data_IF_956968295686
#
_entry.id   IF_956968295686
#
_cell.length_a   1.000
_cell.length_b   1.000
_cell.length_c   1.000
_cell.angle_alpha   90.00
_cell.angle_beta   90.00
_cell.angle_gamma   90.00
#
_symmetry.space_group_name_H-M   'P 1'
#
loop_
_entity.id
_entity.type
_entity.pdbx_description
1 polymer ?
#
# COMPACT_ATOMS: atom_id res chain seq x y z
N UNK A 1 -4.78 -2.98 -49.92
CA UNK A 1 -3.32 -3.61 -49.07
C UNK A 1 -2.07 -3.32 -49.50
N UNK A 2 -1.48 -2.52 -48.87
CA UNK A 2 -0.27 -2.33 -49.03
C UNK A 2 0.62 -2.53 -48.26
N UNK A 3 2.17 -2.90 -48.75
CA UNK A 3 3.17 -3.00 -48.04
C UNK A 3 3.55 -2.04 -47.76
N UNK A 4 4.34 -0.91 -46.95
CA UNK A 4 5.24 -0.01 -46.99
C UNK A 4 6.28 -0.43 -45.70
N UNK A 5 7.40 0.55 -46.38
CA UNK A 5 8.74 0.03 -45.54
C UNK A 5 9.24 0.83 -45.60
N UNK A 6 9.82 2.03 -44.18
CA UNK A 6 10.87 2.86 -44.21
C UNK A 6 12.57 2.20 -44.20
N UNK A 7 13.36 3.04 -43.68
CA UNK A 7 14.82 2.83 -43.94
C UNK A 7 15.28 3.33 -42.35
N UNK A 8 16.27 3.66 -42.25
CA UNK A 8 17.04 3.97 -41.10
C UNK A 8 17.07 5.27 -40.64
N UNK A 9 16.29 6.36 -41.37
CA UNK A 9 16.04 7.38 -40.92
C UNK A 9 14.88 7.92 -40.54
N UNK A 10 14.80 8.79 -40.25
CA UNK A 10 13.26 9.38 -40.37
C UNK A 10 12.27 9.79 -41.16
N UNK A 11 11.20 8.75 -41.97
CA UNK A 11 10.59 8.78 -42.52
C UNK A 11 8.83 8.95 -42.39
N UNK A 12 8.45 9.83 -43.67
CA UNK A 12 7.00 10.07 -43.98
C UNK A 12 6.42 8.58 -44.92
N UNK A 13 5.22 7.65 -44.40
CA UNK A 13 4.55 6.84 -44.59
C UNK A 13 2.96 6.98 -44.71
N UNK A 14 2.82 6.80 -46.27
CA UNK A 14 1.18 6.94 -46.15
C UNK A 14 0.88 5.96 -46.90
N UNK A 15 -0.38 5.07 -46.12
CA UNK A 15 -0.98 3.89 -47.58
C UNK A 15 -2.46 4.42 -47.89
N UNK A 16 -3.03 3.85 -47.86
CA UNK A 16 -4.41 3.99 -48.90
C UNK A 16 -5.89 3.71 -48.43
N UNK A 17 -6.79 3.28 -48.93
CA UNK A 17 -8.17 3.15 -48.95
C UNK A 17 -8.48 1.17 -48.05
N UNK A 18 -7.35 0.93 -48.39
CA UNK A 18 -7.59 -0.44 -47.83
C UNK A 18 -6.78 -0.77 -46.46
N UNK A 19 -7.11 -2.29 -46.33
CA UNK A 19 -6.23 -2.31 -45.28
C UNK A 19 -4.42 -2.53 -45.29
N UNK A 20 -3.26 -1.99 -44.85
CA UNK A 20 -2.41 -1.76 -45.09
C UNK A 20 -1.53 -2.04 -44.00
N UNK A 21 -0.14 -2.18 -44.69
CA UNK A 21 1.16 -2.57 -43.56
C UNK A 21 2.13 -1.30 -43.65
N UNK A 22 2.21 -1.06 -42.54
CA UNK A 22 3.35 0.02 -42.62
C UNK A 22 4.92 -0.12 -41.79
N UNK A 23 5.66 0.06 -42.10
CA UNK A 23 7.11 -0.42 -40.76
C UNK A 23 7.69 0.88 -41.23
N UNK A 24 8.36 1.72 -40.15
CA UNK A 24 8.91 2.43 -39.75
C UNK A 24 10.54 2.05 -40.17
N UNK A 25 10.98 1.15 -39.00
CA UNK A 25 12.36 0.13 -38.86
C UNK A 25 12.77 1.03 -37.80
N UNK A 26 14.16 1.81 -38.41
CA UNK A 26 14.91 2.81 -36.97
C UNK A 26 14.30 4.52 -37.53
N UNK A 27 14.22 5.23 -36.44
CA UNK A 27 14.36 6.49 -36.72
C UNK A 27 12.73 7.16 -36.13
N UNK A 28 12.80 8.63 -36.62
CA UNK A 28 11.28 9.21 -35.99
C UNK A 28 10.35 9.39 -37.02
N UNK A 29 9.58 8.04 -37.45
CA UNK A 29 8.75 8.58 -37.99
C UNK A 29 7.13 8.92 -37.81
N UNK A 30 6.93 8.97 -39.02
CA UNK A 30 5.23 9.81 -39.35
C UNK A 30 5.00 8.53 -40.18
N UNK A 31 3.59 7.94 -39.64
CA UNK A 31 2.85 7.23 -40.36
C UNK A 31 1.56 7.20 -40.46
N UNK A 32 1.05 7.10 -42.13
CA UNK A 32 -0.74 7.66 -42.07
C UNK A 32 -1.07 6.30 -42.88
N UNK A 33 -2.33 5.68 -42.12
CA UNK A 33 -2.91 4.41 -42.52
C UNK A 33 -3.76 4.85 -43.56
N UNK A 34 -4.52 6.08 -43.38
CA UNK A 34 -5.34 6.12 -44.71
C UNK A 34 -6.43 5.40 -43.80
N UNK A 35 -7.61 4.85 -45.35
CA UNK A 35 -8.64 4.26 -44.81
C UNK A 35 -8.52 2.58 -44.89
N UNK A 36 -9.22 2.20 -43.53
CA UNK A 36 -9.12 0.75 -43.83
C UNK A 36 -8.64 0.31 -42.58
N UNK A 37 -8.12 -1.31 -42.29
CA UNK A 37 -7.53 -1.26 -41.00
C UNK A 37 -6.48 -2.13 -40.82
N UNK A 38 -5.32 -1.11 -40.42
CA UNK A 38 -3.76 -1.06 -40.53
C UNK A 38 -3.35 -1.21 -39.56
N UNK A 39 -1.71 -1.84 -40.08
CA UNK A 39 -1.13 -2.37 -39.32
C UNK A 39 0.34 -1.33 -39.66
N UNK A 40 0.28 -0.28 -38.36
CA UNK A 40 1.36 0.29 -38.34
C UNK A 40 2.68 0.21 -37.07
N UNK A 41 3.85 -0.23 -37.88
CA UNK A 41 4.82 -0.62 -36.86
C UNK A 41 6.18 0.47 -36.88
N UNK A 42 6.22 1.67 -35.67
CA UNK A 42 7.11 2.64 -35.70
C UNK A 42 8.37 1.73 -35.59
N UNK A 43 8.50 0.87 -34.64
CA UNK A 43 10.25 0.45 -34.68
C UNK A 43 10.75 0.90 -34.14
N UNK A 44 12.04 1.76 -34.28
CA UNK A 44 13.11 2.00 -32.55
C UNK A 44 13.13 3.47 -33.56
N UNK A 45 12.52 4.43 -32.49
CA UNK A 45 12.70 6.14 -32.02
C UNK A 45 11.69 6.63 -31.69
N UNK A 46 11.26 7.80 -31.69
CA UNK A 46 10.08 8.12 -31.77
C UNK A 46 9.21 8.55 -32.83
N UNK A 47 7.82 7.81 -32.82
CA UNK A 47 7.18 7.64 -33.75
C UNK A 47 6.19 8.49 -33.39
N UNK A 48 5.23 8.41 -34.98
CA UNK A 48 3.66 9.59 -34.77
C UNK A 48 2.87 8.86 -35.69
N UNK A 49 1.83 8.08 -35.30
CA UNK A 49 0.47 7.57 -35.88
C UNK A 49 0.16 8.61 -36.09
N UNK A 50 -0.82 9.12 -37.53
CA UNK A 50 -1.84 10.39 -37.47
C UNK A 50 -3.27 9.52 -38.20
N UNK A 51 -4.00 10.18 -37.65
CA UNK A 51 -5.51 10.14 -37.99
C UNK A 51 -5.98 11.84 -38.31
N UNK A 52 -7.39 11.32 -38.81
CA UNK A 52 -7.68 12.50 -40.16
C UNK A 52 -8.43 13.27 -39.31
N UNK A 53 -8.89 12.91 -38.24
CA UNK A 53 -10.19 13.16 -37.56
C UNK A 53 -9.28 14.07 -36.15
N UNK A 54 -10.74 14.22 -34.80
CA UNK A 54 -10.01 14.86 -33.46
C UNK A 54 -10.43 13.61 -32.68
N UNK A 55 -9.41 14.00 -31.55
CA UNK A 55 -9.44 12.94 -30.68
C UNK A 55 -10.45 12.55 -29.68
N UNK A 56 -11.50 13.06 -29.79
CA UNK A 56 -12.78 12.57 -29.10
C UNK A 56 -13.54 11.55 -30.36
N UNK A 57 -13.06 11.05 -31.42
CA UNK A 57 -13.95 10.58 -32.40
C UNK A 57 -12.98 9.21 -32.56
N UNK A 58 -12.19 8.69 -31.73
CA UNK A 58 -11.65 7.61 -31.77
C UNK A 58 -11.62 6.99 -30.10
N UNK A 59 -11.78 5.60 -30.31
CA UNK A 59 -11.68 5.02 -29.17
C UNK A 59 -10.35 4.04 -29.06
N UNK A 60 -9.92 4.09 -28.24
CA UNK A 60 -8.90 2.99 -27.65
C UNK A 60 -8.67 2.07 -26.79
N UNK A 61 -8.40 0.98 -27.41
CA UNK A 61 -8.10 -0.51 -26.61
C UNK A 61 -6.42 -1.24 -27.30
N UNK A 62 -6.49 -1.70 -25.66
CA UNK A 62 -5.08 -2.83 -25.89
C UNK A 62 -5.67 -4.12 -25.61
N UNK A 63 -5.29 -5.00 -26.60
CA UNK A 63 -5.57 -6.53 -25.87
C UNK A 63 -3.89 -7.13 -25.66
N UNK A 64 -3.80 -7.67 -24.71
CA UNK A 64 -2.63 -8.03 -23.80
C UNK A 64 -3.12 -10.02 -24.13
N UNK A 65 -2.28 -10.23 -25.61
CA UNK A 65 -2.89 -11.49 -25.75
C UNK A 65 -1.24 -12.04 -26.23
N UNK A 66 -1.35 -13.36 -25.51
CA UNK A 66 0.58 -13.84 -25.21
C UNK A 66 0.90 -14.72 -26.55
N UNK A 67 -0.24 -14.88 -27.13
CA UNK A 67 -0.37 -15.78 -28.41
C UNK A 67 -0.52 -14.88 -30.13
N UNK A 68 -0.68 -13.48 -29.61
CA UNK A 68 -0.29 -12.69 -30.98
C UNK A 68 0.90 -12.83 -31.68
N UNK A 69 1.76 -12.49 -32.28
CA UNK A 69 2.69 -13.40 -32.65
C UNK A 69 3.63 -11.84 -32.60
N UNK A 70 3.69 -10.69 -32.30
CA UNK A 70 4.79 -10.05 -31.80
C UNK A 70 5.49 -9.88 -30.20
N UNK A 71 4.96 -10.88 -30.03
CA UNK A 71 5.59 -10.50 -28.29
C UNK A 71 7.05 -11.27 -28.24
N UNK A 72 8.22 -10.62 -28.70
CA UNK A 72 9.37 -11.15 -28.60
C UNK A 72 9.69 -10.33 -27.00
N UNK A 73 10.23 -11.76 -25.76
CA UNK A 73 9.99 -11.33 -24.41
C UNK A 73 11.17 -9.86 -24.23
N UNK A 74 11.14 -8.83 -25.15
CA UNK A 74 12.06 -7.59 -24.61
C UNK A 74 11.44 -6.47 -25.46
N UNK A 75 10.14 -6.22 -25.77
CA UNK A 75 9.32 -5.65 -26.35
C UNK A 75 8.14 -5.06 -25.91
N UNK A 76 7.72 -4.74 -24.40
CA UNK A 76 6.78 -4.59 -23.18
C UNK A 76 7.12 -2.94 -23.35
N UNK A 77 7.66 -2.20 -23.62
CA UNK A 77 7.81 -0.77 -23.71
C UNK A 77 7.48 0.36 -24.94
N UNK A 78 6.67 -0.33 -26.29
CA UNK A 78 6.36 0.11 -27.04
C UNK A 78 5.23 -0.50 -27.66
N UNK A 79 4.07 0.27 -28.15
CA UNK A 79 2.90 0.40 -27.89
C UNK A 79 2.24 -0.83 -28.49
N UNK A 80 1.07 -1.55 -27.93
CA UNK A 80 0.31 -2.44 -28.56
C UNK A 80 -1.31 -1.91 -28.90
N UNK A 81 -1.34 -0.92 -29.19
CA UNK A 81 -2.98 -0.44 -29.11
C UNK A 81 -3.46 -0.08 -30.20
N UNK A 82 -4.63 -0.74 -30.35
CA UNK A 82 -5.78 -0.73 -31.38
C UNK A 82 -6.09 0.47 -31.38
N UNK A 83 -6.56 1.30 -32.38
CA UNK A 83 -7.21 2.82 -32.21
C UNK A 83 -8.16 2.29 -32.99
N UNK A 84 -9.60 2.46 -32.82
CA UNK A 84 -11.01 2.27 -33.08
C UNK A 84 -12.14 3.22 -33.68
N UNK A 85 -12.04 3.56 -34.87
CA UNK A 85 -13.07 4.90 -35.64
C UNK A 85 -13.77 4.28 -34.94
N UNK A 86 -14.93 5.52 -34.15
CA UNK A 86 -16.30 5.55 -33.86
C UNK A 86 -16.90 6.34 -35.40
N UNK A 87 -15.97 6.53 -36.16
CA UNK A 87 -16.67 7.36 -37.55
C UNK A 87 -16.65 6.09 -38.89
N UNK A 88 -17.48 5.07 -39.33
CA UNK A 88 -16.96 4.51 -40.97
C UNK A 88 -16.53 5.41 -41.76
N UNK A 89 -15.45 5.04 -42.10
CA UNK A 89 -15.24 5.18 -43.37
C UNK A 89 -14.03 6.30 -43.62
N UNK A 90 -13.25 6.88 -42.51
CA UNK A 90 -12.04 7.73 -42.23
C UNK A 90 -10.76 6.78 -42.21
N UNK A 91 -10.60 6.67 -40.91
CA UNK A 91 -9.27 5.56 -40.74
C UNK A 91 -9.61 4.48 -40.62
N UNK A 92 -10.52 3.85 -39.83
CA UNK A 92 -10.80 2.27 -39.41
C UNK A 92 -9.99 2.17 -38.50
N UNK A 93 -10.08 0.78 -38.30
CA UNK A 93 -9.28 0.00 -37.19
C UNK A 93 -8.16 0.35 -37.26
N UNK A 94 -7.45 0.90 -36.12
CA UNK A 94 -5.50 0.67 -36.74
C UNK A 94 -4.88 0.14 -35.40
N UNK A 95 -4.11 -0.61 -35.51
CA UNK A 95 -3.18 -1.54 -34.86
C UNK A 95 -2.01 -0.89 -35.05
N UNK A 96 -1.30 -0.53 -33.74
CA UNK A 96 -0.17 0.49 -33.13
C UNK A 96 1.00 -0.20 -32.53
N UNK A 97 2.23 -0.77 -33.06
CA UNK A 97 3.26 -1.27 -32.55
C UNK A 97 4.21 -0.17 -32.58
N UNK A 98 4.56 0.12 -31.55
CA UNK A 98 5.91 1.06 -31.61
C UNK A 98 5.55 2.78 -31.87
N UNK A 99 4.40 3.02 -31.62
CA UNK A 99 4.60 4.59 -31.66
C UNK A 99 4.34 5.06 -30.44
N UNK A 100 5.23 6.32 -30.02
CA UNK A 100 4.98 7.16 -28.75
C UNK A 100 3.96 8.08 -28.59
N UNK A 101 3.49 8.80 -29.77
CA UNK A 101 2.76 9.66 -30.28
C UNK A 101 1.54 9.56 -31.16
N UNK A 102 0.70 9.91 -30.97
CA UNK A 102 -0.73 9.94 -31.95
C UNK A 102 -0.90 11.64 -31.96
N UNK A 103 -1.51 11.56 -33.34
CA UNK A 103 -1.63 13.11 -34.00
C UNK A 103 -2.83 12.84 -34.77
N UNK A 104 -3.65 14.31 -34.13
CA UNK A 104 -4.86 14.27 -34.76
C UNK A 104 -5.19 15.62 -35.48
N UNK A 105 -6.26 15.68 -35.92
CA UNK A 105 -6.44 17.42 -36.59
C UNK A 105 -6.60 18.15 -35.79
N UNK A 106 -6.92 17.84 -34.14
CA UNK A 106 -7.05 18.75 -33.25
C UNK A 106 -5.89 19.24 -31.93
N UNK A 107 -4.61 18.30 -32.57
CA UNK A 107 -3.46 18.21 -31.38
C UNK A 107 -2.83 16.83 -31.96
N UNK A 108 -1.57 16.57 -30.90
CA UNK A 108 -0.69 15.54 -30.72
C UNK A 108 -0.52 15.08 -29.35
N UNK A 109 -0.89 14.25 -29.24
CA UNK A 109 -0.99 13.47 -27.50
C UNK A 109 -0.12 12.09 -27.68
N UNK A 110 0.11 12.02 -26.25
CA UNK A 110 1.49 10.50 -26.09
C UNK A 110 0.19 9.53 -25.81
N UNK A 111 0.84 8.33 -26.50
CA UNK A 111 -0.28 7.18 -26.24
C UNK A 111 -0.71 6.89 -25.09
N UNK A 112 0.05 7.06 -24.04
CA UNK A 112 -0.55 6.92 -22.65
C UNK A 112 -1.53 8.32 -22.10
N UNK A 113 -1.68 9.41 -22.88
CA UNK A 113 -2.47 10.31 -22.59
C UNK A 113 -3.85 10.20 -23.40
N UNK A 114 -4.17 9.10 -23.92
CA UNK A 114 -5.69 8.84 -24.07
C UNK A 114 -6.10 7.58 -23.25
N UNK A 115 -7.63 7.70 -22.85
CA UNK A 115 -8.13 6.69 -22.26
C UNK A 115 -8.42 5.38 -23.17
N UNK A 116 -7.70 3.87 -22.16
CA UNK A 116 -7.44 2.92 -23.18
C UNK A 116 -8.89 2.17 -22.23
N UNK A 117 -9.55 1.54 -23.22
CA UNK A 117 -9.72 -0.04 -22.81
C UNK A 117 -8.51 -1.34 -22.82
N UNK A 118 -8.10 -1.95 -21.82
CA UNK A 118 -7.19 -2.87 -21.36
C UNK A 118 -8.41 -4.45 -21.52
N UNK A 119 -8.03 -5.23 -22.63
CA UNK A 119 -9.04 -6.43 -22.68
C UNK A 119 -7.90 -7.48 -22.31
N UNK A 120 -7.59 -8.38 -21.79
CA UNK A 120 -6.52 -9.29 -21.37
C UNK A 120 -7.34 -11.02 -22.06
N UNK A 121 -7.36 -11.09 -23.26
CA UNK A 121 -7.89 -12.71 -24.12
C UNK A 121 -7.20 -14.00 -23.54
N UNK A 122 -5.78 -13.98 -23.06
CA UNK A 122 -5.68 -15.19 -22.93
C UNK A 122 -5.69 -15.73 -21.71
N UNK A 123 -6.40 -17.70 -21.01
CA UNK A 123 -6.41 -17.76 -19.95
C UNK A 123 -5.30 -18.91 -19.27
N UNK A 124 -3.88 -18.08 -19.73
CA UNK A 124 -3.05 -19.10 -19.71
C UNK A 124 -1.97 -18.37 -18.64
N UNK A 125 -2.08 -19.01 -17.55
CA UNK A 125 -0.87 -18.82 -16.20
C UNK A 125 0.66 -18.23 -16.64
N UNK A 126 0.76 -18.17 -17.27
CA UNK A 126 2.35 -17.75 -17.97
C UNK A 126 2.21 -16.46 -18.20
N UNK A 127 1.52 -15.20 -17.94
CA UNK A 127 1.36 -13.97 -17.64
C UNK A 127 1.72 -13.73 -16.22
N UNK A 128 2.03 -14.46 -15.12
CA UNK A 128 2.43 -14.25 -14.07
C UNK A 128 3.33 -12.92 -14.08
N UNK A 129 3.00 -12.03 -13.51
CA UNK A 129 3.91 -10.73 -13.32
C UNK A 129 3.34 -9.52 -14.60
N UNK A 130 2.89 -9.87 -15.62
CA UNK A 130 2.25 -8.69 -16.73
C UNK A 130 1.18 -8.06 -16.22
N UNK A 131 1.85 -6.68 -15.36
CA UNK A 131 0.67 -5.61 -15.03
C UNK A 131 -0.36 -5.32 -16.07
N UNK A 132 -1.85 -4.87 -15.58
CA UNK A 132 -2.46 -3.78 -16.47
C UNK A 132 -2.49 -2.93 -16.41
N UNK A 133 -1.28 -1.64 -17.23
CA UNK A 133 -1.23 -0.60 -16.62
C UNK A 133 -2.39 0.64 -17.33
N UNK A 134 -2.93 1.73 -16.71
CA UNK A 134 -3.52 2.58 -17.43
C UNK A 134 -2.71 3.53 -17.06
N UNK A 135 -3.12 5.05 -17.62
CA UNK A 135 -1.99 6.60 -18.00
C UNK A 135 -2.60 7.37 -17.06
N UNK A 136 -2.87 8.56 -17.50
CA UNK A 136 -3.55 9.89 -16.85
C UNK A 136 -4.89 10.22 -16.53
N UNK A 137 -5.79 9.48 -17.60
CA UNK A 137 -6.93 9.33 -17.64
C UNK A 137 -7.95 8.10 -17.48
N UNK A 138 -9.19 8.50 -17.18
CA UNK A 138 -10.21 7.24 -17.24
C UNK A 138 -10.13 6.47 -17.82
N UNK A 139 -9.51 4.72 -17.09
CA UNK A 139 -9.60 3.80 -18.25
C UNK A 139 -10.57 2.72 -17.66
N UNK A 140 -10.22 1.93 -19.01
CA UNK A 140 -11.56 0.53 -18.73
C UNK A 140 -10.81 -0.69 -18.52
N UNK A 141 -10.03 -1.14 -17.19
CA UNK A 141 -9.20 -2.37 -17.45
C UNK A 141 -10.50 -3.93 -17.13
N UNK A 142 -10.33 -4.95 -17.65
CA UNK A 142 -10.92 -5.92 -17.41
C UNK A 142 -10.02 -7.27 -17.51
N UNK A 143 -9.70 -7.57 -16.49
CA UNK A 143 -9.09 -8.88 -16.02
C UNK A 143 -9.70 -9.84 -16.95
N UNK A 144 -8.94 -11.03 -16.48
CA UNK A 144 -9.07 -12.60 -17.33
C UNK A 144 -10.13 -13.51 -16.40
N UNK A 145 -9.95 -14.87 -16.75
CA UNK A 145 -10.33 -15.90 -15.42
C UNK A 145 -9.01 -16.64 -14.26
N UNK A 146 -8.12 -15.97 -14.62
CA UNK A 146 -6.61 -16.27 -13.31
C UNK A 146 -6.50 -14.78 -12.92
N UNK A 147 -4.86 -14.68 -12.17
CA UNK A 147 -5.01 -14.07 -11.35
C UNK A 147 -4.22 -12.51 -12.22
N UNK A 148 -5.10 -11.36 -12.31
CA UNK A 148 -3.85 -10.26 -12.55
C UNK A 148 -4.24 -9.01 -11.28
N UNK A 149 -3.03 -7.97 -11.95
CA UNK A 149 -2.38 -7.16 -11.08
C UNK A 149 -2.47 -6.17 -12.03
N UNK A 150 -3.14 -4.98 -11.32
CA UNK A 150 -3.80 -3.62 -11.91
C UNK A 150 -2.78 -2.33 -11.47
N UNK A 151 -2.60 -1.82 -12.03
CA UNK A 151 -1.95 -0.32 -11.86
C UNK A 151 -2.95 0.40 -12.82
N UNK A 152 -4.25 1.69 -12.15
CA UNK A 152 -4.87 1.96 -12.79
C UNK A 152 -3.90 3.66 -13.00
N UNK A 153 -3.35 4.17 -12.29
CA UNK A 153 -2.53 5.43 -12.90
C UNK A 153 -3.37 6.84 -12.00
N UNK A 154 -3.61 7.85 -12.92
CA UNK A 154 -4.34 8.76 -12.57
C UNK A 154 -5.24 8.68 -13.34
N UNK A 155 -6.47 8.99 -12.74
CA UNK A 155 -7.69 9.23 -13.42
C UNK A 155 -8.91 8.33 -12.29
N UNK A 156 -9.97 8.57 -12.66
CA UNK A 156 -11.19 7.71 -12.46
C UNK A 156 -11.47 6.92 -13.17
N UNK A 157 -10.79 5.29 -12.72
CA UNK A 157 -10.84 4.28 -13.98
C UNK A 157 -11.87 3.63 -13.63
N UNK A 158 -12.46 2.13 -14.24
CA UNK A 158 -12.91 0.99 -13.92
C UNK A 158 -12.33 -0.38 -14.27
N UNK A 159 -11.94 -0.53 -13.08
CA UNK A 159 -11.20 -1.59 -12.74
C UNK A 159 -11.77 -3.25 -12.63
N UNK A 160 -12.05 -4.22 -13.29
CA UNK A 160 -13.10 -5.39 -12.98
C UNK A 160 -11.90 -6.41 -12.96
N UNK A 161 -11.73 -7.45 -12.01
CA UNK A 161 -10.68 -8.56 -11.55
C UNK A 161 -10.98 -9.88 -12.89
N UNK A 162 -12.53 -9.67 -13.38
CA UNK A 162 -13.08 -10.56 -14.22
C UNK A 162 -13.30 -11.68 -13.64
N UNK A 163 -13.66 -12.80 -14.34
CA UNK A 163 -14.56 -13.93 -13.84
C UNK A 163 -14.49 -14.86 -12.31
N UNK A 164 -12.98 -15.00 -12.09
CA UNK A 164 -12.28 -15.85 -11.70
C UNK A 164 -11.06 -14.96 -11.30
N UNK A 165 -9.91 -15.88 -10.22
CA UNK A 165 -8.58 -15.58 -9.89
C UNK A 165 -8.30 -15.03 -8.50
N UNK A 166 -6.96 -14.54 -8.39
CA UNK A 166 -6.52 -13.40 -6.97
C UNK A 166 -6.39 -12.66 -7.66
N UNK A 167 -7.05 -11.48 -7.70
CA UNK A 167 -6.79 -9.92 -8.74
C UNK A 167 -6.75 -9.18 -7.56
N UNK A 168 -5.50 -8.22 -8.01
CA UNK A 168 -4.87 -7.05 -6.99
C UNK A 168 -4.61 -6.04 -7.57
N UNK A 169 -5.09 -5.10 -7.13
CA UNK A 169 -5.30 -3.78 -7.39
C UNK A 169 -4.28 -2.98 -6.64
N UNK A 170 -3.04 -2.01 -7.67
CA UNK A 170 -2.05 -1.64 -6.83
C UNK A 170 -2.08 -0.48 -7.11
N UNK A 171 -1.63 0.47 -5.86
CA UNK A 171 -1.52 1.78 -5.89
C UNK A 171 -0.66 2.34 -5.62
N UNK A 172 0.80 1.97 -5.86
CA UNK A 172 2.16 2.27 -5.77
C UNK A 172 2.96 2.00 -7.20
N UNK A 173 4.04 2.65 -7.64
CA UNK A 173 4.43 2.03 -8.95
C UNK A 173 6.11 2.09 -8.07
N UNK A 174 6.02 0.60 -8.11
CA UNK A 174 7.55 0.53 -7.17
C UNK A 174 8.49 0.57 -8.21
N UNK A 175 8.43 -0.11 -9.53
CA UNK A 175 10.20 0.13 -10.60
C UNK A 175 9.69 0.74 -12.41
N UNK A 176 10.62 0.86 -12.78
CA UNK A 176 10.92 1.72 -14.00
C UNK A 176 10.66 1.47 -15.26
N UNK A 177 9.22 0.93 -15.42
CA UNK A 177 8.07 0.77 -17.03
C UNK A 177 7.00 1.43 -16.92
N UNK A 178 6.84 2.09 -15.63
CA UNK A 178 5.73 3.82 -15.96
C UNK A 178 6.65 4.51 -15.57
N UNK A 179 6.62 5.43 -16.52
CA UNK A 179 7.41 6.77 -16.34
C UNK A 179 6.50 7.42 -15.12
N UNK A 180 5.72 7.16 -14.47
CA UNK A 180 4.28 8.30 -13.42
C UNK A 180 5.73 8.27 -12.20
N UNK A 181 5.83 9.77 -11.66
CA UNK A 181 6.78 10.38 -10.63
C UNK A 181 6.02 9.85 -9.63
N UNK A 182 6.36 8.99 -8.63
CA UNK A 182 5.46 8.84 -6.95
C UNK A 182 4.53 9.66 -7.15
N UNK A 183 2.91 9.44 -6.75
CA UNK A 183 2.25 10.54 -6.09
C UNK A 183 2.13 10.31 -5.20
N UNK A 184 2.18 11.89 -4.61
CA UNK A 184 2.08 11.84 -3.39
C UNK A 184 0.91 11.92 -2.34
N UNK A 185 1.02 11.04 -1.33
CA UNK A 185 -0.62 10.84 -0.70
C UNK A 185 -1.19 9.73 -0.24
N UNK A 186 -1.72 9.39 0.69
CA UNK A 186 -2.06 7.59 0.92
C UNK A 186 -3.49 7.91 0.05
N UNK A 187 -4.34 6.63 -0.10
CA UNK A 187 -5.09 6.08 -0.65
C UNK A 187 -6.45 5.69 0.33
N UNK A 188 -7.56 5.56 -0.18
CA UNK A 188 -9.00 4.85 0.52
C UNK A 188 -9.38 4.08 -0.35
N UNK A 189 -9.08 2.49 -0.15
CA UNK A 189 -9.69 1.62 -0.81
C UNK A 189 -10.66 0.99 0.38
N UNK A 190 -12.02 0.50 -0.68
CA UNK A 190 -13.44 -0.49 0.44
C UNK A 190 -13.84 -1.24 -1.11
N UNK A 191 -13.38 -2.59 -0.41
CA UNK A 191 -13.58 -3.46 -1.50
C UNK A 191 -15.50 -3.99 -1.26
N UNK A 192 -16.08 -3.60 -0.08
CA UNK A 192 -17.01 -4.21 0.15
C UNK A 192 -17.75 -3.29 -0.85
N UNK A 193 -17.64 -1.86 -0.99
CA UNK A 193 -18.33 -0.62 -1.98
C UNK A 193 -17.68 -0.69 -3.81
N UNK A 194 -16.95 -1.38 -3.61
CA UNK A 194 -16.21 -1.59 -4.66
C UNK A 194 -15.58 -0.06 -5.36
N UNK A 195 -14.78 1.01 -4.38
CA UNK A 195 -14.47 2.01 -4.55
C UNK A 195 -13.15 2.48 -4.39
N UNK A 196 -12.04 3.21 -4.85
CA UNK A 196 -11.18 3.76 -4.35
C UNK A 196 -11.05 5.08 -4.52
N UNK A 197 -10.06 5.88 -3.52
CA UNK A 197 -9.90 7.32 -3.95
C UNK A 197 -9.10 7.74 -3.42
N UNK A 198 -8.48 9.24 -3.71
CA UNK A 198 -7.58 9.55 -2.77
C UNK A 198 -6.25 10.34 -3.91
N UNK A 199 -4.78 9.86 -3.47
CA UNK A 199 -3.65 10.30 -4.87
C UNK A 199 -3.96 10.02 -5.99
N UNK A 200 -4.35 9.07 -6.57
CA UNK A 200 -4.78 8.18 -7.34
C UNK A 200 -5.72 8.36 -8.43
N UNK A 201 -6.43 9.40 -7.66
CA UNK A 201 -7.93 9.54 -8.24
C UNK A 201 -9.23 8.60 -7.95
N UNK A 202 -10.25 8.87 -8.70
CA UNK A 202 -11.67 7.93 -7.55
C UNK A 202 -11.90 6.88 -8.63
N UNK A 203 -11.61 5.96 -7.98
CA UNK A 203 -11.79 4.49 -8.83
C UNK A 203 -12.71 3.43 -8.90
N UNK A 204 -13.49 2.83 -9.32
CA UNK A 204 -14.61 1.78 -9.29
C UNK A 204 -13.80 0.47 -9.54
N UNK A 205 -13.70 -0.79 -8.45
CA UNK A 205 -13.62 -1.66 -8.37
C UNK A 205 -14.56 -2.75 -7.78
N UNK A 206 -13.96 -3.78 -9.00
CA UNK A 206 -14.89 -4.68 -9.49
C UNK A 206 -13.97 -6.08 -9.26
N UNK A 207 -14.92 -7.29 -8.99
CA UNK A 207 -14.29 -8.93 -8.89
C UNK A 207 -12.46 -8.43 -8.09
N UNK A 208 -12.20 -7.64 -7.02
CA UNK A 208 -11.06 -7.63 -6.90
C UNK A 208 -10.54 -8.09 -5.26
N UNK A 209 -9.33 -9.17 -5.11
CA UNK A 209 -9.12 -9.85 -3.95
C UNK A 209 -8.41 -9.13 -3.13
N UNK A 210 -7.40 -8.52 -3.60
CA UNK A 210 -6.08 -7.77 -2.91
C UNK A 210 -6.10 -6.25 -3.17
N UNK A 211 -5.83 -5.85 -2.52
CA UNK A 211 -5.01 -4.32 -2.53
C UNK A 211 -3.83 -4.15 -2.20
N UNK A 212 -2.75 -3.68 -2.56
CA UNK A 212 -1.56 -2.83 -2.19
C UNK A 212 -1.52 -1.65 -1.86
N UNK A 213 -1.31 -0.98 -1.22
CA UNK A 213 -1.43 0.52 -1.05
C UNK A 213 -0.50 1.20 -1.58
N UNK A 214 -0.13 2.64 -1.36
CA UNK A 214 0.41 3.55 -1.58
C UNK A 214 1.87 3.60 -0.37
N UNK A 215 2.75 4.39 -0.87
CA UNK A 215 3.78 4.82 0.47
C UNK A 215 3.57 5.77 1.31
N UNK A 216 2.16 5.93 1.68
CA UNK A 216 1.47 6.66 2.57
C UNK A 216 0.56 6.05 2.70
N UNK A 217 0.21 6.75 4.31
CA UNK A 217 -1.12 6.39 5.10
C UNK A 217 -2.04 6.45 4.68
N UNK A 218 -2.44 4.96 3.83
CA UNK A 218 -3.84 4.30 3.37
C UNK A 218 -4.58 3.98 4.37
N UNK A 219 -6.07 3.74 3.94
CA UNK A 219 -7.23 2.93 4.67
C UNK A 219 -7.41 2.01 3.59
N UNK A 220 -7.53 0.65 3.94
CA UNK A 220 -7.56 -0.50 3.42
C UNK A 220 -8.53 -0.98 3.77
N UNK A 221 -9.91 -1.18 3.11
CA UNK A 221 -10.87 -2.00 3.40
C UNK A 221 -11.39 -3.28 2.90
N UNK A 222 -11.73 -4.27 2.92
CA UNK A 222 -11.79 -5.40 2.83
C UNK A 222 -13.35 -5.25 2.51
N UNK A 223 -13.66 -6.92 2.15
CA UNK A 223 -15.30 -7.10 0.86
C UNK A 223 -16.00 -8.07 1.68
N UNK A 224 -16.88 -9.13 1.71
CA UNK A 224 -17.35 -10.07 2.06
C UNK A 224 -16.23 -11.48 1.96
N UNK A 225 -15.48 -11.19 1.00
CA UNK A 225 -14.86 -12.75 0.82
C UNK A 225 -13.59 -12.47 1.27
N UNK A 226 -12.78 -13.51 1.69
CA UNK A 226 -11.09 -13.09 1.74
C UNK A 226 -10.26 -12.58 1.11
N UNK A 227 -9.64 -11.49 1.55
CA UNK A 227 -8.77 -10.67 0.99
C UNK A 227 -7.65 -10.36 1.44
N UNK A 228 -6.78 -10.07 0.65
CA UNK A 228 -5.14 -9.50 1.22
C UNK A 228 -5.15 -8.01 1.09
N UNK A 229 -4.96 -7.47 1.89
CA UNK A 229 -4.89 -6.05 2.07
C UNK A 229 -3.22 -6.19 2.59
N UNK A 230 -2.70 -4.81 1.88
CA UNK A 230 -0.90 -4.51 2.02
C UNK A 230 -0.81 -2.86 1.90
N UNK A 231 -0.66 -2.66 3.28
CA UNK A 231 -0.45 -1.22 3.64
C UNK A 231 1.10 -0.58 2.70
N UNK A 232 1.82 -1.30 2.78
CA UNK A 232 3.14 -0.85 2.08
C UNK A 232 3.97 -0.29 3.06
N UNK A 233 4.13 1.24 3.31
CA UNK A 233 4.73 2.07 3.57
C UNK A 233 3.78 3.49 4.71
N UNK A 234 3.86 3.39 5.58
CA UNK A 234 2.74 4.75 6.10
C UNK A 234 2.42 4.00 7.69
N UNK A 235 1.50 5.34 7.81
CA UNK A 235 0.57 4.91 8.91
C UNK A 235 -1.28 4.30 8.50
N UNK A 236 -0.90 2.95 8.45
CA UNK A 236 -1.94 2.50 7.72
C UNK A 236 -3.29 1.70 8.71
N UNK A 237 -4.38 2.07 7.98
CA UNK A 237 -5.77 1.79 8.57
C UNK A 237 -6.28 0.49 7.56
N UNK A 238 -5.80 -0.87 8.23
CA UNK A 238 -6.58 -2.27 7.33
C UNK A 238 -7.70 -2.67 8.24
N UNK A 239 -8.84 -3.00 7.24
CA UNK A 239 -9.91 -3.25 8.07
C UNK A 239 -10.56 -4.70 6.89
N UNK A 240 -10.63 -6.29 7.60
CA UNK A 240 -10.51 -6.85 6.85
C UNK A 240 -12.27 -7.18 6.52
N UNK A 241 -13.08 -6.66 6.86
CA UNK A 241 -14.64 -6.73 7.25
C UNK A 241 -15.06 -8.09 7.11
N UNK A 242 -15.68 -8.89 6.64
CA UNK A 242 -16.08 -10.47 6.60
C UNK A 242 -15.10 -11.02 5.37
N UNK A 243 -14.85 -12.43 6.13
CA UNK A 243 -13.97 -13.20 5.15
C UNK A 243 -12.69 -13.95 5.84
N UNK A 244 -11.86 -14.98 5.47
CA UNK A 244 -10.70 -14.80 6.42
C UNK A 244 -9.90 -13.99 5.73
N UNK A 245 -9.66 -13.31 6.33
CA UNK A 245 -8.27 -12.34 5.61
C UNK A 245 -6.99 -11.91 6.03
N UNK A 246 -5.87 -11.68 5.21
CA UNK A 246 -4.35 -11.24 5.55
C UNK A 246 -4.19 -9.78 5.16
N UNK A 247 -4.10 -9.79 6.92
CA UNK A 247 -3.57 -7.49 6.44
C UNK A 247 -2.63 -7.64 7.27
N UNK A 248 -1.34 -6.63 6.23
CA UNK A 248 -0.14 -6.79 6.04
C UNK A 248 0.12 -5.12 6.25
N UNK A 249 0.47 -5.15 7.54
CA UNK A 249 0.83 -3.84 7.71
C UNK A 249 2.54 -3.04 7.14
N UNK A 250 3.01 -3.76 6.90
CA UNK A 250 4.58 -3.38 6.43
C UNK A 250 5.40 -2.71 7.31
N UNK A 251 5.81 -1.80 6.92
CA UNK A 251 6.87 -0.75 7.36
C UNK A 251 5.96 0.66 7.57
N UNK A 252 5.52 0.80 9.34
CA UNK A 252 4.13 1.56 9.46
C UNK A 252 4.17 1.39 11.01
N UNK A 253 3.51 2.64 11.63
CA UNK A 253 2.31 2.08 12.81
C UNK A 253 0.93 2.10 12.43
N UNK A 254 1.07 0.17 11.97
CA UNK A 254 -0.84 0.14 11.53
C UNK A 254 -1.38 -0.71 12.83
N UNK A 255 -2.17 -0.10 11.84
CA UNK A 255 -3.81 0.07 12.58
C UNK A 255 -4.50 -1.05 12.03
N UNK A 256 -4.83 -2.22 12.82
CA UNK A 256 -6.46 -3.08 12.10
C UNK A 256 -7.26 -2.63 13.42
N UNK A 257 -8.61 -2.72 12.93
CA UNK A 257 -9.76 -2.01 13.34
C UNK A 257 -11.07 -3.43 13.40
N UNK A 258 -11.40 -3.61 14.51
CA UNK A 258 -12.63 -5.05 14.51
C UNK A 258 -13.46 -4.32 14.94
N UNK A 259 -14.67 -4.42 14.49
CA UNK A 259 -16.09 -4.16 14.83
C UNK A 259 -16.44 -4.62 16.09
N UNK A 260 -16.86 -4.27 17.20
CA UNK A 260 -17.49 -5.41 18.21
C UNK A 260 -16.66 -5.13 19.75
N UNK A 261 -16.85 -6.05 20.21
CA UNK A 261 -15.87 -5.73 21.67
C UNK A 261 -14.90 -6.78 21.88
N UNK A 262 -13.42 -6.44 22.10
CA UNK A 262 -12.18 -7.99 22.14
C UNK A 262 -12.68 -9.09 22.86
N UNK A 263 -13.97 -9.13 23.91
CA UNK A 263 -14.04 -10.46 23.82
C UNK A 263 -15.05 -11.37 23.11
N UNK A 264 -15.36 -11.03 22.24
CA UNK A 264 -15.76 -11.69 20.91
C UNK A 264 -14.56 -12.19 20.01
N UNK A 265 -13.58 -12.18 20.29
CA UNK A 265 -12.44 -12.47 19.51
C UNK A 265 -11.45 -13.47 20.34
N UNK A 266 -11.04 -14.03 19.96
CA UNK A 266 -10.08 -14.91 19.56
C UNK A 266 -8.77 -15.01 19.36
N UNK A 267 -7.60 -14.55 20.32
CA UNK A 267 -6.26 -14.17 19.76
C UNK A 267 -5.41 -15.80 20.15
N UNK A 268 -4.62 -15.93 18.67
CA UNK A 268 -3.80 -16.99 18.52
C UNK A 268 -2.52 -16.54 17.90
N UNK A 269 -1.67 -17.32 17.59
CA UNK A 269 -0.54 -17.14 17.17
C UNK A 269 0.63 -16.61 17.62
N UNK A 270 1.79 -15.98 16.98
CA UNK A 270 2.94 -15.09 17.72
C UNK A 270 3.70 -14.32 16.78
N UNK A 271 4.50 -13.58 17.61
CA UNK A 271 5.13 -12.00 17.33
C UNK A 271 5.18 -12.00 15.69
N UNK A 272 5.13 -12.52 14.82
CA UNK A 272 5.37 -12.30 13.54
C UNK A 272 4.34 -12.63 12.41
N UNK A 273 2.99 -13.18 13.22
CA UNK A 273 1.81 -13.79 12.70
C UNK A 273 1.28 -13.95 14.03
N UNK A 274 -0.06 -12.93 13.98
CA UNK A 274 -1.20 -13.29 14.48
C UNK A 274 -2.42 -13.61 13.81
N UNK A 275 -3.52 -14.34 14.59
CA UNK A 275 -4.60 -14.71 14.42
C UNK A 275 -5.84 -13.85 15.17
N UNK A 276 -6.96 -13.65 14.52
CA UNK A 276 -7.95 -13.38 15.50
C UNK A 276 -9.44 -13.90 14.51
N UNK A 277 -9.96 -14.84 15.66
CA UNK A 277 -11.08 -15.46 14.94
C UNK A 277 -12.59 -14.71 16.05
N UNK A 278 -12.74 -14.16 14.92
CA UNK A 278 -14.61 -13.81 15.43
C UNK A 278 -15.39 -15.16 15.55
N UNK A 279 -15.78 -14.66 17.55
CA UNK A 279 -16.56 -15.87 17.85
C UNK A 279 -18.55 -15.74 17.84
N UNK A 280 -18.82 -14.25 17.21
CA UNK A 280 -19.86 -14.02 17.26
C UNK A 280 -20.58 -13.42 15.94
N UNK A 281 -19.74 -13.25 14.84
CA UNK A 281 -19.91 -12.10 13.78
C UNK A 281 -19.34 -13.18 12.39
N UNK A 282 -18.99 -12.45 11.94
CA UNK A 282 -19.32 -12.48 10.52
C UNK A 282 -17.48 -12.07 10.02
N UNK A 283 -16.77 -11.36 10.57
CA UNK A 283 -15.39 -11.28 10.83
C UNK A 283 -14.40 -12.47 10.29
N UNK A 284 -15.02 -13.60 10.33
CA UNK A 284 -13.74 -14.85 10.47
C UNK A 284 -12.40 -15.09 11.15
N UNK A 285 -11.90 -15.35 10.34
CA UNK A 285 -10.48 -15.96 11.00
C UNK A 285 -9.45 -14.75 9.76
N UNK A 286 -8.77 -13.74 10.53
CA UNK A 286 -7.90 -12.86 9.81
C UNK A 286 -6.15 -13.26 10.86
N UNK A 287 -5.76 -13.00 9.44
CA UNK A 287 -3.96 -13.13 9.72
C UNK A 287 -3.13 -11.82 9.76
N UNK A 288 -2.71 -11.20 10.93
CA UNK A 288 -2.37 -10.54 10.92
C UNK A 288 -0.35 -9.96 10.75
N UNK A 289 0.22 -9.79 9.89
CA UNK A 289 1.39 -9.19 9.65
C UNK A 289 1.39 -8.20 9.80
N UNK A 290 2.80 -8.03 10.61
CA UNK A 290 3.51 -6.67 10.56
C UNK A 290 2.47 -5.41 11.01
N UNK A 291 1.62 -5.36 12.05
CA UNK A 291 0.74 -5.01 12.67
C UNK A 291 1.00 -4.49 13.86
N UNK A 292 1.10 -3.20 14.39
CA UNK A 292 1.73 -2.92 15.93
C UNK A 292 0.23 -2.18 16.62
N UNK A 293 -0.85 -2.10 16.01
CA UNK A 293 -2.09 -2.20 16.73
C UNK A 293 -3.54 -2.32 16.12
N UNK A 294 -3.91 -2.82 17.23
CA UNK A 294 -5.32 -3.31 16.90
C UNK A 294 -6.33 -2.46 17.85
N UNK A 295 -7.74 -2.32 17.46
CA UNK A 295 -8.62 -1.69 18.16
C UNK A 295 -9.48 -2.50 17.93
N UNK A 296 -10.60 -2.51 18.83
CA UNK A 296 -12.22 -2.85 19.15
C UNK A 296 -12.94 -1.80 19.78
N UNK A 297 -14.17 -1.99 19.64
CA UNK A 297 -14.87 -0.95 20.22
C UNK A 297 -14.67 -0.31 21.61
N UNK A 298 -13.89 -1.54 22.44
CA UNK A 298 -13.90 -1.03 24.11
C UNK A 298 -12.25 -1.35 24.33
N UNK A 299 -11.61 -2.20 23.39
CA UNK A 299 -10.02 -1.74 23.73
C UNK A 299 -9.19 -2.36 22.72
N UNK A 300 -8.45 -1.23 23.06
CA UNK A 300 -6.99 -1.44 21.90
C UNK A 300 -5.77 -2.50 22.63
N UNK A 301 -4.91 -3.05 21.73
CA UNK A 301 -4.47 -3.49 21.87
C UNK A 301 -3.21 -3.01 21.33
N UNK A 302 -2.35 -2.83 22.14
CA UNK A 302 -0.20 -2.47 20.69
C UNK A 302 0.51 -3.75 21.25
N UNK A 303 1.58 -3.76 20.66
CA UNK A 303 2.08 -4.60 20.16
C UNK A 303 3.65 -4.37 20.06
N UNK A 304 4.41 -4.91 19.97
CA UNK A 304 5.70 -4.93 20.50
C UNK A 304 6.47 -5.29 19.44
N UNK A 305 6.32 -4.94 18.17
CA UNK A 305 7.05 -4.99 16.86
C UNK A 305 8.01 -4.04 17.12
N UNK A 306 7.97 -2.93 17.23
CA UNK A 306 8.88 -1.46 16.89
C UNK A 306 9.37 -1.23 17.67
N UNK A 307 9.04 -1.64 18.99
CA UNK A 307 9.78 -1.27 20.32
C UNK A 307 8.81 -0.32 21.84
N UNK A 308 7.91 0.25 20.85
CA UNK A 308 7.18 1.48 21.44
C UNK A 308 6.28 1.02 22.56
N UNK A 309 4.87 -0.50 22.50
CA UNK A 309 4.82 -0.89 23.10
C UNK A 309 4.99 -1.04 24.85
N UNK A 310 6.81 -2.22 24.21
CA UNK A 310 7.31 -2.59 25.27
C UNK A 310 7.90 -1.62 25.91
N UNK A 311 8.34 -0.57 25.47
CA UNK A 311 9.20 0.23 26.24
C UNK A 311 8.15 1.53 26.68
N UNK A 312 6.83 1.74 26.82
CA UNK A 312 5.80 2.09 27.21
C UNK A 312 5.57 1.23 28.66
N UNK A 313 5.54 0.00 28.35
CA UNK A 313 4.91 -1.23 29.44
C UNK A 313 6.56 -0.84 30.47
N UNK A 314 7.66 -0.94 29.79
CA UNK A 314 9.08 -0.71 30.76
C UNK A 314 8.50 0.56 31.41
N UNK A 315 8.27 1.68 31.08
CA UNK A 315 8.84 3.49 31.42
C UNK A 315 8.06 3.40 32.77
N UNK A 316 6.20 2.90 32.45
CA UNK A 316 5.49 2.62 33.23
C UNK A 316 5.66 1.90 34.53
N UNK A 317 6.08 0.88 34.20
CA UNK A 317 6.74 -0.21 35.12
C UNK A 317 7.71 0.40 36.30
N UNK A 318 8.66 1.45 35.58
CA UNK A 318 9.76 1.40 36.09
C UNK A 318 9.18 3.01 37.36
N UNK A 319 8.49 4.02 36.43
CA UNK A 319 7.90 5.43 37.55
C UNK A 319 6.61 4.83 38.66
N UNK A 320 5.87 4.01 38.04
CA UNK A 320 4.77 3.52 38.52
C UNK A 320 4.73 2.32 38.95
N UNK A 321 5.57 1.45 38.68
CA UNK A 321 5.12 0.04 39.18
C UNK A 321 4.50 -0.77 38.26
N UNK A 322 4.34 -2.08 38.09
CA UNK A 322 4.43 -3.30 37.37
C UNK A 322 2.77 -3.25 37.15
N UNK A 323 2.20 -2.93 38.51
CA UNK A 323 0.41 -3.51 38.66
C UNK A 323 -0.28 -2.12 37.81
N UNK A 324 0.68 -0.90 37.30
CA UNK A 324 0.09 0.09 36.39
C UNK A 324 0.26 -0.48 34.96
N UNK A 325 1.06 -1.02 34.34
CA UNK A 325 1.06 -1.59 32.97
C UNK A 325 -0.09 -1.90 32.52
N UNK A 326 -1.33 -2.04 33.17
CA UNK A 326 -2.26 -2.77 32.87
C UNK A 326 -3.60 -1.73 32.88
N UNK A 327 -2.92 -0.29 33.50
CA UNK A 327 -3.84 0.55 33.46
C UNK A 327 -3.73 1.07 31.80
N UNK A 328 -5.28 0.82 30.92
CA UNK A 328 -5.37 1.15 29.71
C UNK A 328 -5.06 2.58 29.72
N UNK A 329 -6.20 3.40 30.21
CA UNK A 329 -5.54 4.91 30.47
C UNK A 329 -4.29 5.66 30.80
N UNK A 330 -3.25 4.85 31.42
CA UNK A 330 -2.20 5.41 31.30
C UNK A 330 -1.37 4.88 30.26
N UNK A 331 -1.49 3.58 29.74
CA UNK A 331 -0.69 2.87 28.40
C UNK A 331 -0.78 3.63 27.55
N UNK A 332 -2.38 4.27 27.12
CA UNK A 332 -3.08 4.85 26.33
C UNK A 332 -2.39 6.34 26.16
N UNK A 333 -1.79 7.04 27.06
CA UNK A 333 -1.18 8.18 27.24
C UNK A 333 0.17 7.93 26.91
N UNK A 334 0.61 7.03 27.50
CA UNK A 334 2.50 7.01 27.17
C UNK A 334 2.44 6.32 25.52
N UNK A 335 1.64 5.25 25.04
CA UNK A 335 1.91 5.02 23.83
C UNK A 335 1.78 6.03 22.35
N UNK A 336 0.66 7.15 22.70
CA UNK A 336 0.17 7.81 22.13
C UNK A 336 1.26 9.00 22.06
N UNK A 337 2.11 9.50 23.51
CA UNK A 337 3.34 10.29 22.97
C UNK A 337 4.43 9.40 22.69
N UNK A 338 4.81 8.32 22.65
CA UNK A 338 6.07 7.17 21.75
C UNK A 338 5.56 7.29 20.57
N UNK A 339 4.70 7.10 20.04
CA UNK A 339 3.78 7.07 18.81
C UNK A 339 3.79 8.15 17.96
N UNK A 340 3.48 9.40 19.00
CA UNK A 340 3.84 10.69 17.99
C UNK A 340 5.47 11.55 18.13
N UNK A 341 6.04 10.45 18.47
CA UNK A 341 7.65 10.56 18.16
C UNK A 341 8.36 11.38 19.71
N UNK A 342 7.91 11.26 20.83
CA UNK A 342 8.37 11.20 21.80
C UNK A 342 9.45 10.50 22.11
N UNK A 343 10.90 10.91 22.85
CA UNK A 343 11.73 10.12 23.12
C UNK A 343 11.02 9.32 24.16
N UNK A 344 11.77 8.03 24.83
CA UNK A 344 11.47 7.62 26.39
C UNK A 344 12.02 8.59 27.63
N UNK A 345 13.20 9.31 27.22
CA UNK A 345 14.03 10.19 28.43
C UNK A 345 12.99 11.43 28.34
N UNK A 346 12.69 11.92 27.02
CA UNK A 346 11.92 13.20 27.15
C UNK A 346 10.58 12.85 27.72
N UNK A 347 9.67 11.65 27.64
CA UNK A 347 8.35 11.27 28.28
C UNK A 347 8.76 11.03 30.00
N UNK A 348 9.60 10.29 30.01
CA UNK A 348 10.42 10.19 31.41
C UNK A 348 10.14 11.18 32.20
N UNK A 349 11.18 12.36 31.79
CA UNK A 349 11.14 13.84 32.52
C UNK A 349 10.23 14.41 32.15
N UNK A 350 8.87 14.67 31.32
CA UNK A 350 7.57 14.73 31.78
C UNK A 350 7.21 14.18 33.01
N UNK A 351 7.05 12.95 32.59
CA UNK A 351 6.52 12.19 33.54
C UNK A 351 6.76 12.46 35.28
N UNK A 352 8.09 12.21 35.78
CA UNK A 352 9.10 12.44 36.74
C UNK A 352 8.44 13.97 37.47
N UNK A 353 8.21 15.22 36.64
CA UNK A 353 7.85 16.60 37.06
C UNK A 353 6.52 16.48 36.99
N UNK A 354 5.52 15.91 36.33
CA UNK A 354 3.91 15.92 37.02
C UNK A 354 3.94 15.30 37.77
N UNK A 355 4.37 14.05 38.07
CA UNK A 355 3.59 13.04 38.94
C UNK A 355 4.61 12.89 40.42
N UNK A 356 5.89 14.07 40.18
CA UNK A 356 6.41 13.94 41.58
C UNK A 356 7.74 15.28 41.88
N UNK A 357 6.54 16.29 41.59
CA UNK A 357 7.29 17.61 41.58
C UNK A 357 8.36 18.00 43.01
N UNK A 358 7.62 17.47 44.32
CA UNK A 358 8.59 17.10 45.29
C UNK A 358 9.35 16.10 45.49
N UNK A 359 9.69 15.29 45.18
CA UNK A 359 10.45 14.06 45.42
C UNK A 359 11.89 14.62 45.50
N UNK A 360 12.49 14.30 46.42
CA UNK A 360 14.13 14.40 46.45
C UNK A 360 14.78 12.99 45.18
N UNK A 361 16.24 13.59 45.11
CA UNK A 361 16.62 12.24 43.97
C UNK A 361 16.93 11.21 44.72
N UNK A 362 16.97 10.80 46.35
CA UNK A 362 16.71 10.06 46.73
C UNK A 362 15.69 8.99 47.04
N UNK A 363 14.59 9.38 47.14
CA UNK A 363 13.23 9.49 47.07
C UNK A 363 12.60 8.73 45.85
N UNK A 364 13.07 9.21 44.30
CA UNK A 364 13.17 9.12 43.39
C UNK A 364 14.04 7.75 42.95
N UNK A 365 15.28 7.57 43.29
CA UNK A 365 15.87 6.34 43.17
C UNK A 365 15.37 4.89 44.58
N UNK A 366 15.00 5.48 45.13
CA UNK A 366 14.02 4.37 46.18
C UNK A 366 12.78 4.00 45.47
N UNK A 367 12.12 5.27 44.51
CA UNK A 367 10.85 5.07 43.93
C UNK A 367 11.32 3.72 42.53
N UNK A 368 12.09 3.88 42.24
CA UNK A 368 12.34 3.56 40.93
C UNK A 368 12.93 1.94 40.86
N UNK A 369 14.32 1.67 42.30
CA UNK A 369 14.74 0.84 42.72
C UNK A 369 13.64 -0.35 42.97
N UNK A 370 12.71 0.41 43.56
CA UNK A 370 11.85 -0.56 44.22
C UNK A 370 10.64 -1.43 43.36
N UNK A 371 10.52 -0.50 42.43
CA UNK A 371 9.03 -0.69 41.41
C UNK A 371 10.01 -1.64 40.38
N UNK A 372 11.10 -1.54 40.32
CA UNK A 372 11.62 -2.66 38.87
C UNK A 372 12.69 -4.09 40.34
N UNK A 373 12.49 -4.04 41.35
CA UNK A 373 13.29 -4.79 41.91
C UNK A 373 12.44 -5.85 42.56
N UNK A 374 11.29 -4.70 43.02
CA UNK A 374 10.09 -5.62 43.93
C UNK A 374 10.41 -5.46 45.69
N UNK A 375 11.25 -4.96 46.28
CA UNK A 375 11.95 -4.56 47.21
C UNK A 375 12.53 -3.30 47.38
N UNK A 376 12.55 -2.49 48.81
CA UNK A 376 13.67 -1.51 48.81
C UNK A 376 14.85 -1.90 48.85
N UNK A 377 16.11 -0.61 48.49
CA UNK A 377 17.30 -0.52 48.66
C UNK A 377 18.12 -0.72 49.25
N UNK A 378 18.82 -0.52 49.65
CA UNK A 378 19.93 -0.64 50.87
C UNK A 378 20.25 1.02 50.75
N UNK A 379 20.44 1.23 51.58
CA UNK A 379 21.41 2.97 51.25
C UNK A 379 22.48 3.14 50.28
N UNK A 380 23.46 2.14 50.39
CA UNK A 380 24.25 2.22 49.78
C UNK A 380 23.78 1.94 48.36
N UNK A 381 22.99 1.25 47.74
CA UNK A 381 22.40 1.38 46.14
C UNK A 381 22.12 3.21 46.28
N UNK A 382 20.83 3.79 47.12
CA UNK A 382 20.60 4.82 47.15
C UNK A 382 21.42 5.96 46.67
N UNK A 383 22.86 5.42 47.67
CA UNK A 383 23.47 6.28 47.28
C UNK A 383 23.86 6.62 45.98
N UNK A 384 24.39 5.41 45.84
CA UNK A 384 25.11 5.24 44.42
C UNK A 384 24.10 5.90 43.40
N UNK A 385 23.29 5.35 42.85
CA UNK A 385 22.04 5.65 42.12
C UNK A 385 21.65 7.07 42.09
N UNK A 386 22.00 7.66 43.12
CA UNK A 386 21.76 9.11 43.55
C UNK A 386 22.65 9.97 42.74
N UNK A 387 24.16 9.44 42.63
CA UNK A 387 25.22 9.65 42.33
C UNK A 387 25.27 9.20 40.51
N UNK A 388 24.59 8.45 40.47
CA UNK A 388 24.27 8.22 38.46
C UNK A 388 23.51 9.47 37.83
N UNK A 389 22.20 9.40 39.09
CA UNK A 389 21.23 10.87 38.29
C UNK A 389 21.93 12.23 38.63
N UNK A 390 23.08 12.37 39.00
CA UNK A 390 23.70 13.92 39.48
C UNK A 390 24.63 13.95 38.30
N UNK A 391 25.16 12.60 37.41
CA UNK A 391 25.91 12.97 36.39
C UNK A 391 25.39 12.89 35.32
N UNK A 392 24.24 12.10 34.96
CA UNK A 392 23.20 11.93 33.79
C UNK A 392 21.74 12.61 34.06
N UNK A 393 20.60 12.34 34.86
CA UNK A 393 19.30 12.56 35.11
C UNK A 393 18.76 11.68 35.84
N UNK A 394 17.95 12.17 36.19
CA UNK A 394 16.00 11.21 36.49
C UNK A 394 15.59 10.25 35.63
N UNK A 395 15.30 11.23 34.54
CA UNK A 395 14.86 10.13 33.49
C UNK A 395 15.59 9.63 32.71
N UNK A 396 17.24 9.76 32.55
CA UNK A 396 17.68 8.81 32.11
C UNK A 396 18.24 7.48 33.03
N UNK A 397 17.95 7.39 33.85
CA UNK A 397 18.01 6.71 35.16
C UNK A 397 16.77 6.02 35.12
N UNK A 398 15.61 6.66 34.93
CA UNK A 398 14.29 5.63 34.31
C UNK A 398 14.05 4.71 33.19
N UNK A 399 14.80 5.11 32.16
CA UNK A 399 14.90 4.38 30.56
C UNK A 399 15.73 3.36 31.30
N UNK A 400 17.21 3.59 31.72
CA UNK A 400 17.76 2.67 31.90
C UNK A 400 17.59 1.68 32.84
N UNK A 401 17.09 1.60 34.01
CA UNK A 401 16.34 0.75 34.92
C UNK A 401 15.54 -0.10 34.12
N UNK A 402 14.62 0.65 33.08
CA UNK A 402 13.17 0.06 32.39
C UNK A 402 13.86 -1.17 31.24
N UNK A 403 15.34 -0.68 30.97
CA UNK A 403 15.86 -2.13 29.96
C UNK A 403 16.44 -3.60 31.03
N UNK A 404 15.67 -3.50 32.21
CA UNK A 404 16.87 -4.33 32.96
C UNK A 404 15.71 -5.88 32.61
N UNK A 405 16.47 -6.73 33.21
CA UNK A 405 15.63 -8.53 33.20
C UNK A 405 14.79 -8.43 34.60
N UNK A 406 15.27 -7.51 35.54
CA UNK A 406 14.05 -7.27 36.61
C UNK A 406 12.44 -6.79 36.44
N UNK A 407 13.03 -5.54 35.72
CA UNK A 407 11.60 -4.84 34.82
C UNK A 407 11.15 -5.80 34.11
N UNK A 408 11.56 -6.41 33.18
CA UNK A 408 11.02 -7.19 32.35
C UNK A 408 9.90 -8.27 32.45
N UNK A 409 10.77 -8.82 33.34
CA UNK A 409 10.38 -10.00 34.45
C UNK A 409 9.10 -9.07 35.87
N UNK A 410 9.23 -8.18 36.55
CA UNK A 410 8.17 -7.70 37.11
C UNK A 410 7.17 -7.30 36.06
N UNK A 411 7.47 -6.67 34.96
CA UNK A 411 5.96 -6.02 34.27
C UNK A 411 5.18 -7.39 32.87
N UNK A 412 6.01 -8.59 33.27
CA UNK A 412 5.36 -9.75 32.40
C UNK A 412 5.56 -9.57 31.12
N UNK A 413 6.56 -8.63 30.51
CA UNK A 413 6.94 -8.34 29.14
C UNK A 413 6.90 -9.55 28.14
N UNK A 414 6.99 -10.77 28.49
CA UNK A 414 7.15 -11.42 27.69
C UNK A 414 5.82 -11.96 27.18
N UNK A 415 4.80 -11.82 28.41
CA UNK A 415 3.55 -11.92 28.28
C UNK A 415 2.48 -10.81 27.13
N UNK A 416 3.39 -9.50 27.40
CA UNK A 416 2.69 -8.04 26.91
C UNK A 416 3.25 -8.44 25.47
N UNK A 417 4.45 -8.94 25.07
CA UNK A 417 4.75 -9.34 23.89
C UNK A 417 4.08 -9.91 22.48
N UNK A 418 3.12 -11.12 23.87
CA UNK A 418 2.82 -11.92 22.79
C UNK A 418 1.26 -11.80 22.99
N UNK A 419 0.75 -11.09 24.21
CA UNK A 419 -0.88 -11.22 23.68
C UNK A 419 -1.42 -9.07 23.63
N UNK A 420 -0.35 -8.36 23.40
CA UNK A 420 -0.47 -7.11 23.32
C UNK A 420 -0.10 -6.58 24.59
N UNK A 421 -0.16 -5.13 24.50
CA UNK A 421 -0.27 -3.97 25.91
C UNK A 421 -2.17 -3.40 25.75
N UNK A 422 -3.05 -3.59 27.09
CA UNK A 422 -4.08 -3.21 26.43
C UNK A 422 -3.99 -1.38 26.79
N UNK A 423 -4.91 -0.59 25.98
CA UNK A 423 -4.80 0.59 26.15
C UNK A 423 -6.16 0.81 25.61
N UNK A 424 -6.77 1.98 26.08
CA UNK A 424 -8.12 2.97 26.08
C UNK A 424 -8.48 2.59 24.76
N UNK A 425 -9.44 2.80 23.74
CA UNK A 425 -9.42 3.00 22.34
C UNK A 425 -9.58 4.86 21.89
N UNK A 426 -8.59 4.66 20.93
CA UNK A 426 -8.50 6.01 20.16
C UNK A 426 -9.25 6.45 18.97
N UNK A 427 -9.98 5.60 18.61
CA UNK A 427 -10.61 5.82 16.98
C UNK A 427 -12.25 5.86 17.27
#
# INVERSE_FOLDING_TARGET
MAFIQGDSGPNTLTGGLDNDIIWGMDGNDTMTGGAGNDDLDGGAGVDTAVFSGTQLQYDYSMVLDSTTWRNEANYVAHTNLLVLDSFSGRDGDDFLLGTEFLKFSNGTVHWYDVPVTYTVSSSTSSLEGIGIYGGVMNDTMIGHAGDNNFIGGLGDDYIDGGTAGFDTAIYYAADTYVTMNPVAGGVTVDLGTGSASGAWGNDTLVNIDAVIGSFYNDVLVGGASANYLNGEAGEDILIGAQGDDTLDGWDGLDWVLYNGNASEYTMSGNASERHFEDNVGSNGYDTLLNVERVQFDNLGLAFDINGNAGDAARIIGVLLGGDYVQNEAIERIVINALDSGYTLEDFADLAIDTLYPQYTSAQLATLMYTNVVGFAPSQGDVNYLVDVMAQTSAAWLAVYAGDTVYNDDNIDLAGLTQYGVPFLPII
#
